data_IF_560008140509
#
_entry.id   IF_560008140509
#
_cell.length_a   1.000
_cell.length_b   1.000
_cell.length_c   1.000
_cell.angle_alpha   90.00
_cell.angle_beta   90.00
_cell.angle_gamma   90.00
#
_symmetry.space_group_name_H-M   'P 1'
#
loop_
_entity.id
_entity.type
_entity.pdbx_description
1 polymer ?
#
# COMPACT_ATOMS: atom_id res chain seq x y z
N UNK A 1 26.63 6.15 18.10
CA UNK A 1 26.27 7.22 17.86
C UNK A 1 24.71 6.96 18.34
N UNK A 2 24.18 7.87 18.68
CA UNK A 2 23.29 8.60 19.25
C UNK A 2 21.98 7.76 18.14
N UNK A 3 20.86 7.15 18.74
CA UNK A 3 19.80 6.24 17.57
C UNK A 3 18.73 7.45 17.29
N UNK A 4 18.13 7.80 16.42
CA UNK A 4 17.25 9.10 16.39
C UNK A 4 16.26 8.79 16.09
N UNK A 5 15.04 9.09 16.52
CA UNK A 5 13.82 8.81 16.46
C UNK A 5 12.86 9.98 15.82
N UNK A 6 12.78 9.14 14.31
CA UNK A 6 11.35 10.67 13.50
C UNK A 6 10.47 10.00 13.14
N UNK A 7 9.31 11.08 12.80
CA UNK A 7 8.16 10.38 12.49
C UNK A 7 8.00 10.24 10.73
N UNK A 8 7.62 9.23 10.47
CA UNK A 8 7.49 8.71 8.74
C UNK A 8 6.41 9.98 8.72
N UNK A 9 6.57 10.60 6.98
CA UNK A 9 5.24 10.98 6.28
C UNK A 9 5.63 10.93 4.94
N UNK A 10 4.50 10.88 4.12
CA UNK A 10 4.78 11.40 2.76
C UNK A 10 5.94 12.03 1.99
N UNK A 11 5.81 11.07 1.12
CA UNK A 11 6.98 11.38 -0.05
C UNK A 11 6.70 12.14 -1.08
N UNK A 12 7.41 13.37 -1.15
CA UNK A 12 6.54 14.02 -2.53
C UNK A 12 7.14 13.05 -3.60
N UNK A 13 6.47 13.14 -5.09
CA UNK A 13 5.80 12.28 -6.20
C UNK A 13 7.43 12.61 -6.79
N UNK A 14 8.20 13.21 -6.89
CA UNK A 14 9.29 13.56 -7.67
C UNK A 14 10.32 12.65 -7.36
N UNK A 15 10.25 12.24 -5.86
CA UNK A 15 11.46 11.50 -5.31
C UNK A 15 11.06 10.17 -5.12
N UNK A 16 9.45 9.81 -5.53
CA UNK A 16 9.18 7.55 -5.26
C UNK A 16 10.12 7.59 -6.04
N UNK A 17 10.60 6.09 -5.23
CA UNK A 17 11.32 5.37 -6.31
C UNK A 17 12.96 5.82 -6.54
N UNK A 18 13.17 6.18 -5.76
CA UNK A 18 14.51 6.95 -6.25
C UNK A 18 15.71 6.96 -5.01
N UNK A 19 15.24 5.78 -4.11
CA UNK A 19 16.03 4.84 -2.71
C UNK A 19 16.69 6.05 -2.14
N UNK A 20 15.87 7.20 -1.46
CA UNK A 20 16.29 8.26 -0.61
C UNK A 20 15.68 8.48 0.69
N UNK A 21 15.78 8.83 1.45
CA UNK A 21 15.40 9.54 2.60
C UNK A 21 15.28 11.09 2.48
N UNK A 22 14.06 11.56 2.45
CA UNK A 22 14.29 12.95 3.41
C UNK A 22 14.62 13.32 4.84
N UNK A 23 15.04 13.97 5.11
CA UNK A 23 15.18 14.28 6.22
C UNK A 23 15.47 15.92 7.04
N UNK A 24 14.80 16.16 8.17
CA UNK A 24 14.67 17.52 8.25
C UNK A 24 15.79 17.86 8.43
N UNK A 25 16.25 19.23 8.10
CA UNK A 25 17.46 20.02 7.74
C UNK A 25 18.28 20.02 9.24
N UNK A 26 17.62 20.14 10.41
CA UNK A 26 17.85 20.50 11.47
C UNK A 26 18.29 18.84 12.13
N UNK A 27 17.88 17.92 11.79
CA UNK A 27 18.75 16.80 12.08
C UNK A 27 20.32 16.44 11.66
N UNK A 28 19.86 16.84 10.27
CA UNK A 28 21.75 16.52 9.11
C UNK A 28 22.48 17.74 9.96
N UNK A 29 22.08 18.78 10.43
CA UNK A 29 23.02 19.80 11.20
C UNK A 29 23.18 19.59 12.30
N UNK A 30 22.68 19.48 13.35
CA UNK A 30 23.42 18.22 15.40
C UNK A 30 23.82 17.26 14.56
N UNK A 31 23.54 16.22 13.66
CA UNK A 31 24.22 15.34 13.35
C UNK A 31 25.25 15.48 12.55
N UNK A 32 25.80 16.62 12.03
CA UNK A 32 26.46 16.96 10.91
C UNK A 32 27.12 15.63 9.73
N UNK A 33 25.62 15.13 9.35
CA UNK A 33 25.49 14.37 8.24
C UNK A 33 25.81 15.18 6.75
N UNK A 34 26.09 14.38 5.56
CA UNK A 34 26.42 14.98 4.47
C UNK A 34 25.38 14.47 3.48
N UNK A 35 24.57 14.99 2.65
CA UNK A 35 23.78 14.91 1.61
C UNK A 35 24.57 13.44 0.82
N UNK A 36 23.61 12.10 0.86
CA UNK A 36 24.07 10.90 -0.02
C UNK A 36 24.82 10.39 1.24
N UNK A 37 24.90 10.51 2.14
CA UNK A 37 25.20 9.60 3.26
C UNK A 37 24.01 8.30 3.36
N UNK A 38 24.66 7.28 3.78
CA UNK A 38 23.92 6.14 3.93
C UNK A 38 23.64 6.12 5.19
N UNK A 39 22.01 5.72 5.40
CA UNK A 39 21.15 5.72 6.69
C UNK A 39 20.64 4.48 7.10
N UNK A 40 20.80 4.02 7.82
CA UNK A 40 20.10 2.37 8.39
C UNK A 40 18.51 3.01 9.05
N UNK A 41 17.80 2.72 8.27
CA UNK A 41 16.05 2.52 8.91
C UNK A 41 15.98 1.42 9.82
N UNK A 42 15.22 1.44 10.81
CA UNK A 42 14.66 0.67 11.58
C UNK A 42 13.57 0.84 12.50
N UNK A 43 12.45 -0.69 11.98
CA UNK A 43 10.97 0.02 12.45
C UNK A 43 11.09 -2.03 13.12
N UNK A 44 10.27 -2.67 12.50
CA UNK A 44 10.21 -4.10 12.44
C UNK A 44 11.23 -4.96 11.96
N UNK A 45 11.35 -4.71 10.63
CA UNK A 45 13.16 -4.83 9.75
C UNK A 45 13.72 -3.71 9.45
N UNK A 46 15.40 -3.79 9.02
CA UNK A 46 15.97 -2.93 9.03
C UNK A 46 15.88 -2.61 7.17
N UNK A 47 16.18 -1.58 6.59
CA UNK A 47 16.91 -1.29 5.64
C UNK A 47 17.87 -0.15 5.34
N UNK A 48 18.10 0.27 4.20
CA UNK A 48 19.25 1.58 4.05
C UNK A 48 18.66 2.13 2.56
N UNK A 49 18.83 3.39 2.90
CA UNK A 49 18.89 4.63 2.18
C UNK A 49 19.79 5.72 1.88
N UNK A 50 19.53 6.23 1.35
CA UNK A 50 20.54 7.42 0.78
C UNK A 50 19.52 9.07 1.27
N UNK A 51 20.45 9.57 2.07
CA UNK A 51 20.28 10.58 2.71
C UNK A 51 20.13 12.04 1.81
N UNK A 52 18.90 12.87 1.96
CA UNK A 52 18.46 14.20 1.06
C UNK A 52 18.02 14.70 1.79
N UNK A 53 17.92 15.92 1.98
CA UNK A 53 18.06 17.37 3.06
C UNK A 53 16.68 17.84 2.23
N UNK A 54 15.73 17.87 3.34
CA UNK A 54 14.35 18.66 2.83
C UNK A 54 14.56 20.17 2.90
N UNK A 55 13.51 20.40 2.96
CA UNK A 55 13.08 22.02 3.01
C UNK A 55 13.39 22.34 3.66
N UNK A 56 13.72 24.03 3.74
CA UNK A 56 13.98 25.12 5.33
C UNK A 56 12.48 24.90 5.62
N UNK A 57 11.58 25.00 5.35
CA UNK A 57 9.92 24.59 5.92
C UNK A 57 9.75 23.94 6.51
N UNK A 58 10.90 22.38 6.78
CA UNK A 58 10.62 21.32 7.68
C UNK A 58 11.58 21.79 8.50
N UNK A 59 12.35 22.63 8.62
CA UNK A 59 13.27 23.42 9.90
C UNK A 59 12.85 22.77 11.53
N UNK A 60 13.45 21.37 11.61
CA UNK A 60 12.98 20.94 13.39
C UNK A 60 11.48 20.26 13.32
N UNK A 61 10.75 19.81 12.35
CA UNK A 61 9.61 19.00 12.55
C UNK A 61 10.07 17.80 12.89
N UNK A 62 11.51 16.81 12.67
CA UNK A 62 11.57 15.68 13.35
C UNK A 62 10.88 14.73 12.14
N UNK A 63 10.51 15.26 11.33
CA UNK A 63 9.77 14.13 10.15
C UNK A 63 11.21 13.73 9.37
N UNK A 64 10.79 11.91 8.52
CA UNK A 64 11.62 11.35 7.78
C UNK A 64 10.35 11.12 6.32
N UNK A 65 10.81 11.70 5.18
CA UNK A 65 10.17 11.10 4.06
C UNK A 65 10.45 10.32 3.18
N UNK A 66 10.33 8.64 3.43
CA UNK A 66 10.50 7.87 2.53
C UNK A 66 9.68 7.28 1.82
N UNK A 67 9.58 6.71 0.46
CA UNK A 67 8.58 6.21 -0.76
C UNK A 67 8.09 4.61 0.05
N UNK A 68 6.72 4.46 -0.39
CA UNK A 68 6.48 3.06 -0.06
C UNK A 68 7.12 1.76 0.04
N UNK A 69 7.87 1.70 -1.18
CA UNK A 69 8.65 0.46 -1.40
C UNK A 69 9.60 0.11 -0.06
N UNK A 70 10.18 1.30 0.72
CA UNK A 70 11.25 1.46 1.34
C UNK A 70 10.34 1.33 2.84
N UNK A 71 9.00 1.97 3.04
CA UNK A 71 8.16 1.52 4.15
C UNK A 71 7.88 -0.03 4.37
N UNK A 72 7.38 -0.61 2.74
CA UNK A 72 6.98 -1.73 3.14
C UNK A 72 8.42 -2.86 3.97
N UNK A 73 9.45 -2.35 2.89
CA UNK A 73 10.73 -3.48 3.43
C UNK A 73 11.09 -3.01 5.42
N UNK A 74 10.60 -1.99 5.49
CA UNK A 74 10.93 -1.97 7.12
C UNK A 74 9.41 -2.35 8.04
N UNK A 75 8.51 -2.72 7.44
CA UNK A 75 7.28 -2.74 7.77
C UNK A 75 6.69 -2.03 8.50
N UNK A 76 6.88 -0.17 7.87
CA UNK A 76 6.43 0.52 8.75
C UNK A 76 5.65 1.58 7.86
N UNK A 77 4.85 2.84 8.95
CA UNK A 77 3.34 3.22 7.91
C UNK A 77 3.41 4.41 7.82
N UNK A 78 3.07 5.18 7.69
CA UNK A 78 2.55 6.68 7.39
C UNK A 78 2.28 6.78 8.57
N UNK A 79 3.11 7.89 9.55
CA UNK A 79 3.08 8.38 10.93
C UNK A 79 3.34 7.55 12.09
N UNK A 80 4.21 6.31 11.29
CA UNK A 80 4.73 5.36 12.61
C UNK A 80 6.33 6.82 12.78
N UNK A 81 6.59 6.33 14.23
CA UNK A 81 8.38 6.72 14.74
C UNK A 81 9.00 5.52 14.03
N UNK A 82 10.28 5.62 13.64
CA UNK A 82 11.13 5.02 12.95
C UNK A 82 12.72 5.43 13.75
N UNK A 83 13.75 4.23 14.06
CA UNK A 83 14.94 4.34 14.34
C UNK A 83 15.84 4.84 13.34
N UNK A 84 16.59 6.10 13.37
CA UNK A 84 17.75 5.67 12.12
C UNK A 84 19.23 6.11 13.02
N UNK A 85 20.08 5.93 11.66
CA UNK A 85 21.44 6.03 11.73
C UNK A 85 22.70 5.96 10.88
N UNK A 86 23.73 6.82 10.75
CA UNK A 86 24.18 6.67 9.70
C UNK A 86 25.12 5.33 9.72
N UNK A 87 25.48 4.90 8.36
CA UNK A 87 26.40 3.43 8.04
C UNK A 87 27.10 3.67 7.18
N UNK A 88 28.36 2.88 6.89
CA UNK A 88 28.68 2.67 5.65
C UNK A 88 28.03 1.51 5.07
N UNK A 89 28.25 2.21 3.99
CA UNK A 89 28.03 0.89 2.55
C UNK A 89 29.03 0.98 1.66
N UNK A 90 28.67 -0.44 1.28
CA UNK A 90 30.19 -0.32 -0.38
C UNK A 90 29.39 -0.16 -1.45
N UNK A 91 29.84 -0.15 -2.77
CA UNK A 91 29.59 -0.49 -4.15
C UNK A 91 29.59 -2.21 -4.27
N UNK A 92 28.11 -2.06 -5.03
CA UNK A 92 27.89 -3.67 -4.66
C UNK A 92 28.61 -4.08 -5.92
N UNK A 93 29.44 -5.29 -5.65
CA UNK A 93 29.87 -6.14 -6.90
C UNK A 93 28.87 -7.16 -7.30
N UNK A 94 28.15 -7.62 -6.52
CA UNK A 94 27.25 -8.86 -7.41
C UNK A 94 25.54 -8.49 -6.29
N UNK A 95 24.42 -8.58 -6.90
CA UNK A 95 23.43 -8.77 -5.71
C UNK A 95 22.53 -10.00 -6.38
N UNK A 96 22.16 -10.81 -5.60
CA UNK A 96 21.57 -11.71 -6.41
C UNK A 96 20.11 -11.54 -5.72
N UNK A 97 18.93 -11.73 -6.87
CA UNK A 97 17.68 -11.13 -7.12
C UNK A 97 16.89 -12.87 -7.00
N UNK A 98 15.88 -13.00 -6.21
CA UNK A 98 15.25 -14.24 -6.12
C UNK A 98 13.53 -13.71 -6.70
N UNK A 99 13.49 -14.23 -7.99
CA UNK A 99 11.61 -14.03 -7.88
C UNK A 99 10.62 -14.80 -7.57
N UNK A 100 9.29 -14.13 -6.88
CA UNK A 100 8.42 -14.82 -6.83
C UNK A 100 7.76 -15.55 -7.64
N UNK A 101 7.91 -15.62 -8.93
CA UNK A 101 6.90 -15.83 -9.89
C UNK A 101 7.99 -16.72 -10.77
N UNK A 102 7.03 -17.20 -12.13
CA UNK A 102 7.98 -17.75 -12.81
C UNK A 102 8.41 -16.78 -13.99
N UNK A 103 10.06 -16.36 -14.25
CA UNK A 103 9.83 -15.69 -15.64
C UNK A 103 10.42 -16.26 -16.48
N UNK A 104 10.13 -15.38 -17.75
CA UNK A 104 10.36 -15.67 -18.85
C UNK A 104 12.01 -14.60 -19.35
N UNK A 105 12.45 -13.66 -18.40
CA UNK A 105 13.05 -13.05 -18.62
C UNK A 105 14.78 -13.83 -18.73
N UNK A 106 15.55 -13.29 -19.90
CA UNK A 106 17.06 -14.46 -19.28
C UNK A 106 17.60 -12.77 -18.04
N UNK A 107 18.83 -13.10 -17.56
CA UNK A 107 19.78 -12.98 -16.79
C UNK A 107 20.66 -11.23 -17.21
N UNK A 108 20.61 -11.35 -18.35
CA UNK A 108 21.19 -10.37 -19.31
C UNK A 108 20.04 -8.85 -19.18
N UNK A 109 18.68 -9.41 -20.02
CA UNK A 109 18.04 -8.48 -19.65
C UNK A 109 17.18 -8.15 -18.23
N UNK A 110 17.47 -8.60 -17.68
CA UNK A 110 17.27 -8.47 -15.84
C UNK A 110 18.62 -7.24 -15.38
N UNK A 111 19.83 -7.58 -15.93
CA UNK A 111 20.83 -6.68 -15.46
C UNK A 111 20.83 -5.32 -16.05
N UNK A 112 19.91 -5.12 -16.81
CA UNK A 112 20.54 -3.82 -17.86
C UNK A 112 18.73 -3.34 -17.24
N UNK A 113 17.88 -3.79 -16.96
CA UNK A 113 16.43 -3.48 -16.41
C UNK A 113 16.71 -2.79 -14.73
N UNK A 114 17.71 -3.51 -14.04
CA UNK A 114 17.81 -3.47 -12.65
C UNK A 114 18.90 -2.11 -12.60
N UNK A 115 20.40 -2.39 -13.74
CA UNK A 115 21.15 -1.04 -13.35
C UNK A 115 19.96 0.46 -13.76
N UNK A 116 18.89 0.33 -14.56
CA UNK A 116 18.69 1.54 -14.77
C UNK A 116 17.86 2.03 -14.24
N UNK A 117 16.75 1.33 -13.44
CA UNK A 117 15.70 1.72 -12.79
C UNK A 117 16.57 1.63 -10.93
N UNK A 118 17.37 1.22 -10.71
CA UNK A 118 18.13 1.24 -9.18
C UNK A 118 19.27 1.34 -9.15
N UNK A 119 19.95 2.14 -10.15
CA UNK A 119 21.08 2.70 -10.30
C UNK A 119 21.19 4.02 -8.82
N UNK A 120 22.06 3.53 -7.99
CA UNK A 120 22.48 4.87 -6.94
C UNK A 120 21.73 4.08 -5.79
N UNK A 121 20.69 3.15 -5.79
CA UNK A 121 20.11 2.85 -4.53
C UNK A 121 21.08 1.63 -3.39
N UNK A 122 20.20 2.08 -2.23
CA UNK A 122 20.70 0.78 -1.40
C UNK A 122 20.10 -0.57 -1.33
N UNK A 123 20.79 -1.21 -1.38
CA UNK A 123 19.96 -3.04 -0.92
C UNK A 123 20.45 -3.08 0.14
N UNK A 124 19.50 -4.50 0.37
CA UNK A 124 20.00 -5.12 1.92
C UNK A 124 19.53 -6.43 1.65
N UNK A 125 19.62 -7.55 2.33
CA UNK A 125 19.07 -8.88 1.91
C UNK A 125 18.14 -8.72 3.03
N UNK A 126 16.93 -9.54 2.20
CA UNK A 126 15.55 -9.60 2.31
C UNK A 126 14.73 -8.10 2.13
N UNK A 127 15.59 -7.16 1.03
CA UNK A 127 14.49 -5.89 1.09
C UNK A 127 13.71 -6.75 -0.84
N UNK A 128 12.86 -6.30 -0.50
CA UNK A 128 11.64 -6.51 -1.60
C UNK A 128 11.88 -5.43 -2.45
N UNK A 129 11.87 -5.87 -3.72
CA UNK A 129 12.31 -5.04 -5.17
C UNK A 129 10.88 -5.46 -6.02
N UNK A 130 10.11 -4.26 -6.56
CA UNK A 130 9.27 -4.50 -7.54
C UNK A 130 9.36 -3.84 -8.80
N UNK A 131 9.75 -4.65 -9.96
CA UNK A 131 10.11 -4.06 -11.29
C UNK A 131 9.17 -3.83 -11.92
N UNK A 132 9.00 -3.00 -12.29
CA UNK A 132 7.44 -2.60 -13.46
C UNK A 132 7.98 -3.32 -14.96
N UNK A 133 6.93 -4.04 -15.40
CA UNK A 133 7.45 -5.01 -16.53
C UNK A 133 6.28 -3.79 -17.81
N UNK A 134 6.98 -4.09 -19.46
CA UNK A 134 6.59 -3.03 -20.47
C UNK A 134 5.34 -3.47 -20.80
N UNK A 135 4.42 -4.48 -19.65
CA UNK A 135 2.76 -4.99 -20.26
C UNK A 135 2.32 -4.04 -19.19
N UNK A 136 2.91 -3.18 -18.32
CA UNK A 136 2.43 -2.46 -17.16
C UNK A 136 1.50 -3.54 -15.90
N UNK A 137 2.58 -4.58 -15.56
CA UNK A 137 2.35 -5.81 -14.82
C UNK A 137 3.33 -5.26 -13.94
N UNK A 138 3.77 -6.17 -12.40
CA UNK A 138 5.07 -5.40 -11.76
C UNK A 138 5.42 -6.98 -11.39
N UNK A 139 6.72 -7.16 -11.60
CA UNK A 139 7.43 -8.57 -11.02
C UNK A 139 7.98 -8.20 -9.39
N UNK A 140 7.71 -9.10 -8.84
CA UNK A 140 8.61 -9.08 -7.63
C UNK A 140 9.78 -9.72 -7.34
N UNK A 141 10.65 -9.36 -6.78
CA UNK A 141 12.21 -9.84 -6.30
C UNK A 141 12.57 -9.53 -5.08
N UNK A 142 13.21 -10.77 -4.38
CA UNK A 142 13.64 -10.77 -2.56
C UNK A 142 15.55 -10.60 -3.53
N UNK A 143 16.03 -9.25 -2.32
CA UNK A 143 17.15 -9.01 -2.50
C UNK A 143 17.79 -10.62 -1.65
N UNK A 144 18.53 -11.89 -1.93
CA UNK A 144 18.69 -13.18 -1.16
C UNK A 144 20.30 -12.90 -0.77
N UNK A 145 21.37 -12.36 -1.77
CA UNK A 145 22.43 -12.02 -1.01
C UNK A 145 22.90 -10.71 -1.88
N UNK A 146 23.94 -10.15 -0.92
CA UNK A 146 24.81 -8.68 -1.56
C UNK A 146 26.39 -9.26 -1.40
N UNK A 147 27.04 -9.04 -2.08
CA UNK A 147 28.60 -8.90 -2.28
C UNK A 147 29.34 -7.38 -2.23
N UNK A 148 30.04 -6.86 -0.93
CA UNK A 148 30.39 -7.60 0.15
C UNK A 148 28.95 -7.79 1.03
N UNK A 149 28.70 -8.63 1.87
CA UNK A 149 28.02 -9.32 2.66
C UNK A 149 27.84 -7.48 4.25
N UNK A 150 27.34 -6.46 2.46
CA UNK A 150 27.00 -5.41 4.01
C UNK A 150 25.99 -4.68 3.38
N UNK A 151 25.05 -3.05 3.32
CA UNK A 151 24.91 -2.76 3.00
C UNK A 151 25.23 -2.41 1.18
N UNK A 152 24.61 -2.53 0.30
CA UNK A 152 25.38 -2.30 -0.95
C UNK A 152 25.00 -0.88 -1.96
N UNK A 153 25.42 -0.74 -2.49
CA UNK A 153 25.34 0.89 -3.29
C UNK A 153 25.24 -0.03 -4.47
N UNK A 154 24.04 0.15 -5.54
CA UNK A 154 24.28 0.10 -6.67
C UNK A 154 24.56 0.91 -7.69
N UNK A 155 25.77 0.78 -8.71
CA UNK A 155 26.25 1.24 -9.20
C UNK A 155 26.37 0.39 -10.44
N UNK A 156 27.56 1.24 -11.88
CA UNK A 156 27.15 0.42 -13.17
C UNK A 156 28.13 -0.18 -13.49
N UNK A 157 28.90 -0.70 -12.35
CA UNK A 157 29.52 -2.03 -12.27
C UNK A 157 29.06 -3.10 -11.60
N UNK A 158 27.77 -3.03 -11.16
CA UNK A 158 27.15 -4.02 -10.38
C UNK A 158 26.82 -5.16 -11.29
N UNK A 159 26.53 -6.67 -10.54
CA UNK A 159 26.50 -7.63 -11.15
C UNK A 159 25.48 -8.12 -10.61
N UNK A 160 23.89 -7.99 -10.76
CA UNK A 160 22.28 -9.01 -10.80
C UNK A 160 22.77 -10.00 -11.39
N UNK A 161 22.60 -10.84 -10.36
CA UNK A 161 22.07 -12.19 -11.00
C UNK A 161 20.90 -12.71 -10.57
N UNK A 162 19.95 -13.81 -10.91
CA UNK A 162 19.44 -14.55 -10.57
C UNK A 162 19.48 -15.84 -10.07
N UNK A 163 18.75 -15.39 -8.96
CA UNK A 163 18.39 -16.72 -7.74
C UNK A 163 17.15 -17.70 -8.18
N UNK A 164 17.34 -18.53 -7.13
CA UNK A 164 15.69 -19.69 -7.36
C UNK A 164 14.88 -18.79 -6.99
N UNK A 165 13.41 -19.73 -7.50
CA UNK A 165 12.57 -18.40 -7.31
C UNK A 165 12.32 -18.97 -5.72
N UNK A 166 11.70 -17.76 -4.86
CA UNK A 166 11.21 -18.16 -3.18
C UNK A 166 9.66 -17.75 -3.36
N UNK A 167 9.36 -18.31 -2.25
CA UNK A 167 8.54 -17.64 -1.76
C UNK A 167 8.07 -16.34 -1.63
N UNK A 168 7.06 -15.72 -2.03
CA UNK A 168 6.29 -14.78 -1.48
C UNK A 168 6.00 -14.59 -0.29
N UNK A 169 6.61 -13.13 0.66
CA UNK A 169 7.09 -13.61 1.76
C UNK A 169 5.29 -13.51 2.52
N UNK A 170 4.56 -12.52 1.69
CA UNK A 170 3.10 -12.61 1.64
C UNK A 170 2.16 -12.80 0.67
N UNK A 171 1.47 -13.76 0.09
CA UNK A 171 0.59 -13.34 -1.10
C UNK A 171 -0.60 -12.83 -0.61
N UNK A 172 -1.10 -12.76 0.21
CA UNK A 172 -2.21 -12.36 1.01
C UNK A 172 -2.54 -10.49 1.29
N UNK A 173 -1.11 -10.06 1.81
CA UNK A 173 -1.23 -8.61 1.83
C UNK A 173 -0.45 -7.82 0.11
N UNK A 174 -1.36 -6.91 -0.48
CA UNK A 174 -1.40 -6.47 -1.73
C UNK A 174 -0.31 -5.49 -1.44
N UNK A 175 0.36 -5.85 -2.11
CA UNK A 175 2.01 -4.66 -2.47
C UNK A 175 1.91 -3.44 -3.07
N UNK A 176 0.39 -2.88 -2.90
CA UNK A 176 0.48 -1.58 -3.54
C UNK A 176 0.35 -0.57 -2.29
N UNK A 177 0.65 -0.02 -2.72
CA UNK A 177 0.88 1.36 -1.84
C UNK A 177 0.88 2.96 -2.20
N UNK A 178 0.40 3.98 -0.84
CA UNK A 178 0.02 5.20 -1.48
C UNK A 178 0.20 6.01 -2.45
N UNK A 179 1.46 5.76 -2.69
CA UNK A 179 2.51 6.41 -3.71
C UNK A 179 2.07 5.95 -5.20
N UNK A 180 0.92 4.63 -4.71
CA UNK A 180 0.75 4.42 -6.74
C UNK A 180 -1.07 5.11 -6.62
N UNK A 181 -1.17 6.04 -6.11
CA UNK A 181 -2.62 6.71 -5.90
C UNK A 181 -2.52 8.06 -6.65
N UNK A 182 -2.92 8.19 -7.40
CA UNK A 182 -3.28 9.69 -8.49
C UNK A 182 -4.58 10.46 -7.88
N UNK A 183 -4.58 11.41 -7.26
CA UNK A 183 -5.52 12.09 -7.23
C UNK A 183 -6.31 11.94 -6.14
N UNK A 184 -5.80 11.22 -5.09
CA UNK A 184 -6.69 10.77 -4.52
C UNK A 184 -6.46 11.62 -3.18
N UNK A 185 -5.90 12.14 -2.74
CA UNK A 185 -5.10 12.56 -1.41
C UNK A 185 -5.98 12.65 -0.34
N UNK A 186 -7.20 13.52 -0.89
CA UNK A 186 -8.08 13.43 0.32
C UNK A 186 -8.82 12.42 0.83
N UNK A 187 -9.14 11.37 0.04
CA UNK A 187 -9.94 9.96 0.01
C UNK A 187 -8.39 9.33 1.33
N UNK A 188 -7.55 9.50 0.75
CA UNK A 188 -6.38 8.49 1.52
C UNK A 188 -6.01 9.26 2.31
N UNK A 189 -6.35 9.92 3.02
CA UNK A 189 -6.29 11.19 4.50
C UNK A 189 -7.37 10.75 5.21
N UNK A 190 -8.52 10.50 4.90
CA UNK A 190 -10.07 9.75 4.81
C UNK A 190 -10.27 8.38 5.60
N UNK A 191 -9.94 6.99 4.88
CA UNK A 191 -9.47 6.35 5.13
C UNK A 191 -8.34 5.42 5.71
N UNK A 192 -7.66 6.42 5.71
CA UNK A 192 -5.90 6.20 6.88
C UNK A 192 -6.65 6.43 8.26
N UNK A 193 -7.17 7.70 8.61
CA UNK A 193 -7.64 8.25 9.72
C UNK A 193 -9.13 6.82 10.37
N UNK A 194 -9.43 6.68 9.36
CA UNK A 194 -10.83 5.18 9.55
C UNK A 194 -10.33 3.95 9.55
N UNK A 195 -9.38 3.67 9.10
CA UNK A 195 -8.52 1.85 8.83
C UNK A 195 -7.35 2.09 9.15
N UNK A 196 -6.68 2.49 8.66
CA UNK A 196 -4.63 2.41 8.88
C UNK A 196 -4.83 2.74 10.60
N UNK A 197 -5.59 4.34 11.01
CA UNK A 197 -5.09 4.31 12.66
C UNK A 197 -5.37 3.63 13.44
N UNK A 198 -6.78 2.75 13.57
CA UNK A 198 -7.23 1.89 14.03
C UNK A 198 -6.43 0.35 14.41
N UNK A 199 -5.99 0.02 13.13
CA UNK A 199 -5.50 -1.26 12.88
C UNK A 199 -3.90 -1.16 13.65
N UNK A 200 -2.79 0.30 13.07
CA UNK A 200 -1.36 0.03 13.62
C UNK A 200 -1.93 0.69 15.14
N UNK A 201 -2.52 1.83 15.78
CA UNK A 201 -2.12 2.44 16.79
C UNK A 201 -3.55 1.96 17.54
N UNK A 202 -3.99 1.05 18.01
CA UNK A 202 -5.55 0.89 18.72
C UNK A 202 -5.17 1.25 20.56
N UNK A 203 -4.33 1.09 20.60
CA UNK A 203 -3.93 1.75 22.23
C UNK A 203 -4.34 3.34 21.85
N UNK A 204 -4.66 4.02 21.09
CA UNK A 204 -5.42 5.46 20.79
C UNK A 204 -6.40 5.42 20.93
N UNK A 205 -7.63 4.55 20.54
CA UNK A 205 -8.88 3.81 20.75
C UNK A 205 -9.09 4.02 21.93
N UNK A 206 -8.67 2.80 22.49
CA UNK A 206 -8.78 2.09 24.30
C UNK A 206 -8.74 3.20 24.88
N UNK A 207 -7.72 4.68 24.98
CA UNK A 207 -6.96 5.53 25.88
C UNK A 207 -7.99 6.66 26.03
N UNK A 208 -9.14 6.66 24.59
CA UNK A 208 -10.09 7.86 24.39
C UNK A 208 -11.54 7.45 24.85
N UNK A 209 -11.62 6.06 24.45
CA UNK A 209 -13.11 5.18 25.37
C UNK A 209 -14.00 5.33 23.72
N UNK A 210 -13.41 5.42 22.38
CA UNK A 210 -13.83 5.32 21.46
C UNK A 210 -14.13 3.97 20.59
N UNK A 211 -15.39 3.35 19.80
CA UNK A 211 -14.97 2.43 19.39
C UNK A 211 -14.20 2.36 17.91
N UNK A 212 -14.02 2.13 17.23
CA UNK A 212 -13.29 1.74 15.54
C UNK A 212 -14.01 1.76 14.82
N UNK A 213 -14.30 2.35 13.96
CA UNK A 213 -15.46 2.16 12.51
C UNK A 213 -14.87 0.99 11.67
N UNK A 214 -16.47 0.20 12.03
CA UNK A 214 -16.18 -1.29 11.63
C UNK A 214 -16.37 -1.38 10.06
N UNK A 215 -16.71 -0.47 9.04
CA UNK A 215 -16.78 -0.51 7.87
C UNK A 215 -16.95 0.81 7.26
N UNK A 216 -16.28 0.49 5.88
CA UNK A 216 -16.26 2.07 5.27
C UNK A 216 -16.81 1.29 4.30
N UNK A 217 -17.66 2.40 3.58
CA UNK A 217 -18.20 2.43 1.90
C UNK A 217 -17.83 3.01 0.79
N UNK A 218 -16.93 2.79 0.15
CA UNK A 218 -16.47 3.60 -0.67
C UNK A 218 -17.05 3.92 -2.22
N UNK A 219 -17.87 4.74 -2.59
CA UNK A 219 -18.81 5.26 -3.44
C UNK A 219 -18.47 6.11 -4.79
N UNK A 220 -18.81 5.61 -6.67
CA UNK A 220 -18.32 6.75 -7.34
C UNK A 220 -18.54 6.12 -8.49
N UNK A 221 -18.47 6.73 -9.21
CA UNK A 221 -18.46 6.20 -10.91
C UNK A 221 -17.02 5.12 -11.02
N UNK A 222 -17.41 4.14 -12.19
CA UNK A 222 -16.63 3.22 -11.96
C UNK A 222 -15.73 4.00 -12.62
N UNK A 223 -14.24 3.00 -12.37
CA UNK A 223 -13.05 3.43 -13.01
C UNK A 223 -11.90 4.75 -11.90
N UNK A 224 -12.49 4.86 -10.89
CA UNK A 224 -12.18 5.62 -10.15
C UNK A 224 -10.97 5.69 -9.12
N UNK A 225 -10.65 4.27 -9.08
CA UNK A 225 -9.78 3.69 -8.18
C UNK A 225 -10.52 2.81 -6.36
N UNK A 226 -11.61 2.86 -6.62
CA UNK A 226 -11.85 2.21 -5.22
C UNK A 226 -11.19 0.75 -4.84
N UNK A 227 -10.98 0.01 -5.90
CA UNK A 227 -10.34 -1.05 -5.56
C UNK A 227 -8.84 -1.40 -5.23
N UNK A 228 -8.02 -0.24 -6.01
CA UNK A 228 -6.74 -0.04 -6.16
C UNK A 228 -6.38 1.26 -4.65
N UNK A 229 -7.55 1.73 -4.11
CA UNK A 229 -7.71 2.42 -3.05
C UNK A 229 -7.44 1.13 -1.60
N UNK A 230 -8.29 0.77 -1.36
CA UNK A 230 -8.63 -0.48 -0.74
C UNK A 230 -7.43 -1.55 -0.41
N UNK A 231 -6.35 -1.65 -1.69
CA UNK A 231 -5.60 -2.55 -2.14
C UNK A 231 -4.41 -1.89 -1.24
N UNK A 232 -4.04 -0.44 -1.13
CA UNK A 232 -3.38 0.06 -1.37
C UNK A 232 -3.34 0.37 0.29
N UNK A 233 -4.74 0.51 1.38
CA UNK A 233 -4.74 0.56 2.46
C UNK A 233 -3.79 -0.32 3.16
N UNK A 234 -4.12 -1.86 2.56
CA UNK A 234 -3.46 -3.04 3.12
C UNK A 234 -2.59 -3.70 3.00
N UNK A 235 -2.02 -3.20 2.17
CA UNK A 235 -0.30 -2.79 1.74
C UNK A 235 0.26 -2.19 2.71
N UNK A 236 -0.42 -0.90 3.15
CA UNK A 236 0.71 -0.25 4.32
C UNK A 236 0.33 -0.61 5.82
N UNK A 237 -1.09 -1.17 5.92
CA UNK A 237 -1.25 -1.51 7.26
C UNK A 237 -0.26 -2.99 7.22
N UNK A 238 0.10 -3.76 6.37
CA UNK A 238 0.80 -4.81 6.25
C UNK A 238 -0.51 -6.07 6.61
N UNK A 239 -2.01 -5.85 6.33
CA UNK A 239 -2.85 -6.76 6.94
C UNK A 239 -3.15 -7.85 6.06
N UNK A 240 -3.83 -8.27 6.32
CA UNK A 240 -4.45 -9.87 5.50
C UNK A 240 -5.59 -9.18 4.86
N UNK A 241 -5.57 -9.62 3.51
CA UNK A 241 -6.38 -8.67 2.68
C UNK A 241 -7.56 -10.34 1.82
N UNK A 242 -8.77 -9.83 1.89
CA UNK A 242 -9.84 -11.16 1.58
C UNK A 242 -10.65 -10.16 0.62
N UNK A 243 -10.23 -10.15 -0.72
CA UNK A 243 -11.10 -10.02 -1.70
C UNK A 243 -12.27 -10.64 -1.87
N UNK A 244 -13.60 -10.30 -2.28
CA UNK A 244 -14.96 -10.48 -2.61
C UNK A 244 -15.44 -9.90 -3.88
N UNK A 245 -15.48 -10.38 -4.36
CA UNK A 245 -16.74 -9.54 -5.94
C UNK A 245 -18.12 -10.06 -5.47
N UNK A 246 -19.39 -9.16 -5.61
CA UNK A 246 -20.70 -9.48 -5.15
C UNK A 246 -21.03 -10.66 -6.00
N UNK A 247 -20.72 -10.42 -7.59
CA UNK A 247 -21.67 -11.57 -8.60
C UNK A 247 -20.91 -12.86 -7.83
N UNK A 248 -19.29 -12.71 -7.43
CA UNK A 248 -18.48 -14.08 -7.37
C UNK A 248 -19.64 -15.20 -5.99
N UNK A 249 -20.19 -14.20 -5.35
CA UNK A 249 -21.18 -14.45 -4.34
C UNK A 249 -22.51 -15.34 -4.63
N UNK A 250 -22.99 -14.39 -5.67
CA UNK A 250 -24.55 -15.10 -6.59
C UNK A 250 -23.80 -16.58 -7.16
N UNK A 251 -23.67 -17.59 -6.59
CA UNK A 251 -23.84 -19.00 -6.52
C UNK A 251 -24.99 -19.48 -7.33
N UNK A 252 -24.79 -20.68 -8.14
CA UNK A 252 -26.08 -21.53 -8.50
C UNK A 252 -26.90 -22.39 -8.07
N UNK A 253 -26.20 -22.67 -6.42
CA UNK A 253 -27.00 -23.62 -5.08
C UNK A 253 -27.46 -22.89 -3.89
N UNK A 254 -28.27 -23.13 -3.53
CA UNK A 254 -28.96 -22.42 -2.66
C UNK A 254 -28.19 -22.68 -0.98
N UNK A 255 -28.08 -22.01 -0.32
CA UNK A 255 -27.16 -21.65 0.88
C UNK A 255 -25.46 -21.60 0.89
N UNK A 256 -25.29 -21.60 -0.43
CA UNK A 256 -23.63 -21.91 -0.83
C UNK A 256 -22.80 -20.40 -0.49
N UNK A 257 -23.95 -19.39 -0.61
CA UNK A 257 -23.44 -17.83 -0.61
C UNK A 257 -23.06 -17.53 0.46
N UNK A 258 -24.05 -18.01 1.74
CA UNK A 258 -24.56 -17.54 3.24
C UNK A 258 -22.99 -18.60 3.98
N UNK A 259 -22.75 -19.37 3.73
CA UNK A 259 -21.52 -20.05 4.08
C UNK A 259 -20.54 -20.04 3.89
N UNK A 260 -20.23 -19.36 2.35
CA UNK A 260 -19.15 -18.50 1.94
C UNK A 260 -18.70 -17.25 2.60
N UNK A 261 -19.73 -16.14 3.03
CA UNK A 261 -19.83 -14.87 3.72
C UNK A 261 -19.20 -15.73 4.84
N UNK A 262 -20.02 -16.54 5.91
CA UNK A 262 -19.66 -17.13 7.10
C UNK A 262 -18.04 -17.25 6.93
N UNK A 263 -17.38 -17.96 5.91
CA UNK A 263 -16.08 -18.60 6.15
C UNK A 263 -15.24 -17.52 5.82
N UNK A 264 -15.60 -16.59 5.28
CA UNK A 264 -14.63 -15.29 4.53
C UNK A 264 -14.33 -14.26 6.30
N UNK A 265 -15.20 -14.36 6.94
CA UNK A 265 -15.85 -13.33 8.38
C UNK A 265 -14.59 -13.93 9.34
N UNK A 266 -14.74 -15.48 9.18
CA UNK A 266 -14.16 -16.22 10.25
C UNK A 266 -12.41 -16.36 10.03
N UNK A 267 -12.32 -16.53 8.49
CA UNK A 267 -10.96 -16.45 8.36
C UNK A 267 -10.60 -15.27 8.15
N UNK A 268 -10.94 -13.79 8.41
CA UNK A 268 -10.46 -12.54 8.41
C UNK A 268 -9.95 -12.02 9.76
N UNK A 269 -11.25 -13.12 10.90
CA UNK A 269 -10.73 -13.02 12.18
C UNK A 269 -9.67 -13.66 12.62
N UNK A 270 -9.54 -15.54 12.34
CA UNK A 270 -8.71 -15.82 12.43
C UNK A 270 -7.17 -14.99 11.75
N UNK A 271 -7.12 -14.69 10.89
CA UNK A 271 -5.55 -14.14 10.21
C UNK A 271 -5.59 -12.35 11.01
N UNK A 272 -6.45 -11.39 12.03
CA UNK A 272 -6.02 -10.70 12.18
C UNK A 272 -4.76 -10.11 12.57
N UNK A 273 -4.25 -9.20 11.93
CA UNK A 273 -5.07 -7.58 11.77
C UNK A 273 -5.33 -8.35 9.93
N UNK A 274 -6.86 -7.92 9.47
CA UNK A 274 -7.62 -8.39 8.35
C UNK A 274 -8.25 -7.26 7.52
N UNK A 275 -8.18 -7.04 6.38
CA UNK A 275 -8.96 -6.11 5.50
C UNK A 275 -10.20 -7.03 4.98
N UNK A 276 -11.52 -7.05 5.03
CA UNK A 276 -12.71 -7.78 4.15
C UNK A 276 -12.88 -6.60 3.14
N UNK A 277 -12.80 -7.03 1.91
CA UNK A 277 -12.82 -6.22 0.30
C UNK A 277 -14.11 -6.43 -0.31
N UNK A 278 -15.42 -5.93 -0.42
CA UNK A 278 -16.45 -6.31 -0.46
C UNK A 278 -16.95 -5.51 -2.16
N UNK A 279 -16.09 -6.13 -3.54
CA UNK A 279 -16.78 -5.13 -4.42
C UNK A 279 -18.21 -5.42 -4.76
N UNK A 280 -18.61 -4.64 -5.73
CA UNK A 280 -20.07 -4.04 -6.42
C UNK A 280 -20.78 -4.82 -5.14
N UNK A 281 -21.25 -4.15 -3.58
CA UNK A 281 -21.62 -4.43 -3.24
C UNK A 281 -22.94 -4.65 -3.27
N UNK A 282 -23.71 -3.84 -4.06
CA UNK A 282 -24.60 -3.69 -4.51
C UNK A 282 -25.42 -4.65 -5.35
N UNK A 283 -24.97 -5.66 -5.55
CA UNK A 283 -25.18 -6.57 -6.36
C UNK A 283 -25.63 -8.58 -5.20
N UNK A 284 -25.37 -7.88 -3.73
CA UNK A 284 -25.32 -8.81 -2.85
C UNK A 284 -26.24 -8.43 -2.07
N UNK A 285 -26.38 -7.14 -2.13
CA UNK A 285 -27.38 -6.18 -0.62
C UNK A 285 -28.10 -5.20 -1.01
N UNK A 286 -28.68 -5.36 -2.70
CA UNK A 286 -29.78 -4.21 -2.87
C UNK A 286 -31.13 -4.16 -2.37
N UNK A 287 -31.72 -2.88 -2.42
CA UNK A 287 -32.45 -2.06 -1.36
C UNK A 287 -33.92 -3.70 -1.42
N UNK A 288 -34.41 -4.39 -0.14
CA UNK A 288 -35.32 -5.50 -0.05
C UNK A 288 -36.43 -5.15 -1.26
N UNK A 289 -36.67 -3.91 -0.96
CA UNK A 289 -38.28 -3.83 -1.93
C UNK A 289 -38.24 -3.72 -3.48
N UNK A 290 -36.76 -3.64 -4.15
CA UNK A 290 -36.93 -3.59 -5.41
C UNK A 290 -36.19 -4.95 -5.74
N UNK A 291 -36.30 -6.00 -4.63
CA UNK A 291 -36.12 -7.63 -4.76
C UNK A 291 -37.11 -8.66 -4.51
N UNK A 292 -37.21 -9.40 -5.30
CA UNK A 292 -38.08 -10.30 -5.82
C UNK A 292 -37.57 -11.65 -4.99
N UNK A 293 -36.70 -11.66 -5.03
CA UNK A 293 -35.81 -13.13 -4.44
C UNK A 293 -35.41 -13.21 -3.19
N UNK A 294 -35.60 -14.23 -2.20
CA UNK A 294 -35.37 -14.94 -0.92
C UNK A 294 -34.26 -14.75 -0.40
N UNK A 295 -33.28 -15.40 -1.34
CA UNK A 295 -32.12 -15.32 -1.63
C UNK A 295 -31.12 -14.44 -1.17
N UNK A 296 -31.70 -13.27 -2.03
CA UNK A 296 -30.60 -11.86 -1.55
C UNK A 296 -30.90 -11.41 -0.34
N UNK A 297 -32.41 -11.62 -0.30
CA UNK A 297 -32.86 -10.59 1.23
C UNK A 297 -32.13 -11.64 2.31
N UNK A 298 -32.08 -12.78 2.07
CA UNK A 298 -30.98 -13.41 2.88
C UNK A 298 -29.44 -13.19 2.71
N UNK A 299 -28.80 -13.31 2.17
CA UNK A 299 -27.43 -12.19 2.47
C UNK A 299 -27.27 -11.02 2.80
N UNK A 300 -27.91 -10.45 2.55
CA UNK A 300 -28.34 -8.96 3.35
C UNK A 300 -28.40 -9.24 4.96
N UNK A 301 -29.55 -10.10 5.28
CA UNK A 301 -29.43 -10.46 6.26
C UNK A 301 -28.55 -11.03 7.16
N UNK A 302 -27.61 -12.17 6.74
CA UNK A 302 -26.64 -12.82 7.12
C UNK A 302 -25.04 -11.44 6.96
N UNK A 303 -25.09 -10.83 6.07
CA UNK A 303 -23.99 -10.15 6.19
C UNK A 303 -24.18 -8.72 7.23
N UNK A 304 -25.32 -8.61 7.60
CA UNK A 304 -25.84 -7.72 8.84
C UNK A 304 -25.23 -8.11 10.08
N UNK A 305 -25.85 -9.44 9.91
CA UNK A 305 -25.65 -10.59 11.36
C UNK A 305 -24.08 -10.24 11.71
N UNK A 306 -23.55 -10.93 10.30
CA UNK A 306 -21.87 -10.54 10.76
C UNK A 306 -21.10 -9.38 11.36
N UNK A 307 -22.22 -8.26 10.35
CA UNK A 307 -21.12 -7.08 10.91
C UNK A 307 -21.91 -6.91 12.46
N UNK A 308 -22.78 -7.26 12.65
CA UNK A 308 -23.37 -7.00 13.85
C UNK A 308 -22.01 -7.45 15.26
N UNK A 309 -21.99 -8.72 14.48
CA UNK A 309 -21.15 -10.20 15.26
C UNK A 309 -19.80 -9.36 15.47
N UNK A 310 -19.03 -8.68 14.71
CA UNK A 310 -17.75 -7.98 15.12
C UNK A 310 -17.51 -8.13 15.96
N UNK A 311 -16.48 -8.66 16.80
CA UNK A 311 -16.22 -8.13 17.75
C UNK A 311 -14.47 -7.73 18.09
N UNK A 312 -14.34 -7.32 17.08
CA UNK A 312 -12.48 -7.66 16.53
C UNK A 312 -11.59 -6.70 17.38
N UNK A 313 -12.11 -6.01 18.35
CA UNK A 313 -11.60 -4.57 18.46
C UNK A 313 -10.94 -3.54 17.26
N UNK A 314 -11.94 -3.43 16.28
CA UNK A 314 -10.89 -2.90 15.45
C UNK A 314 -10.12 -3.53 14.27
N UNK A 315 -9.47 -4.65 14.97
CA UNK A 315 -8.85 -5.51 13.99
C UNK A 315 -9.00 -6.59 12.66
N UNK A 316 -10.00 -6.25 12.51
CA UNK A 316 -10.91 -6.39 11.22
C UNK A 316 -11.75 -5.10 11.01
N UNK A 317 -11.60 -5.12 9.52
CA UNK A 317 -12.34 -3.71 9.26
C UNK A 317 -13.02 -4.19 7.52
N UNK A 318 -14.48 -3.98 7.38
CA UNK A 318 -14.85 -4.20 6.40
C UNK A 318 -14.60 -2.94 5.17
N UNK A 319 -14.54 -3.27 4.14
CA UNK A 319 -14.95 -2.28 3.20
C UNK A 319 -15.18 -2.56 1.72
N UNK A 320 -16.10 -1.81 2.01
CA UNK A 320 -17.13 -2.15 0.33
C UNK A 320 -17.36 -0.88 -0.53
N UNK A 321 -17.53 -1.50 -1.93
CA UNK A 321 -17.20 -0.67 -2.81
C UNK A 321 -18.35 -0.67 -3.74
N UNK A 322 -18.77 0.48 -4.40
CA UNK A 322 -20.32 0.46 -5.27
C UNK A 322 -19.97 1.76 -6.41
N UNK A 323 -20.91 1.39 -6.98
CA UNK A 323 -20.96 2.54 -8.24
C UNK A 323 -22.70 3.24 -7.97
N UNK A 324 -23.27 2.45 -7.28
CA UNK A 324 -24.97 2.73 -6.76
C UNK A 324 -25.38 2.64 -5.22
N UNK A 325 -24.59 3.88 -4.92
CA UNK A 325 -24.81 3.87 -3.24
C UNK A 325 -25.89 3.88 -3.14
N UNK A 326 -26.92 4.22 -3.72
CA UNK A 326 -28.41 4.49 -3.57
C UNK A 326 -29.15 3.09 -3.96
N UNK A 327 -28.78 2.14 -4.62
CA UNK A 327 -29.14 0.79 -4.45
C UNK A 327 -29.00 -0.29 -3.35
N UNK A 328 -28.23 0.04 -2.27
CA UNK A 328 -27.87 -0.46 -1.03
C UNK A 328 -29.09 -0.45 -0.24
N UNK A 329 -29.13 -1.81 0.46
CA UNK A 329 -29.92 -1.58 1.47
C UNK A 329 -29.41 -0.67 3.17
N UNK A 330 -30.30 0.73 3.04
CA UNK A 330 -29.86 1.26 3.99
C UNK A 330 -29.73 0.66 5.55
N UNK A 331 -30.03 -0.47 6.12
CA UNK A 331 -29.95 -0.91 7.17
C UNK A 331 -27.92 -0.95 7.17
N UNK A 332 -27.60 -1.73 6.02
CA UNK A 332 -26.13 -1.73 6.01
C UNK A 332 -25.25 0.13 6.39
N UNK A 333 -25.87 0.94 6.21
CA UNK A 333 -25.76 2.41 6.33
C UNK A 333 -25.38 2.69 7.51
N UNK A 334 -25.64 1.96 8.69
CA UNK A 334 -26.17 2.26 10.02
C UNK A 334 -24.86 2.42 10.53
N UNK A 335 -25.58 3.26 11.88
CA UNK A 335 -23.56 3.03 13.36
C UNK A 335 -23.32 1.87 13.26
N UNK A 336 -22.43 1.41 13.24
CA UNK A 336 -22.02 0.09 13.62
C UNK A 336 -21.55 -0.71 12.64
N UNK A 337 -22.26 -0.84 11.45
CA UNK A 337 -21.97 -1.32 10.35
C UNK A 337 -21.05 -0.54 9.30
N UNK A 338 -21.95 -0.37 8.03
CA UNK A 338 -21.02 0.94 6.98
C UNK A 338 -21.13 2.48 7.85
N UNK A 339 -20.34 2.98 8.96
CA UNK A 339 -20.72 4.18 9.54
C UNK A 339 -20.05 5.41 8.73
N UNK A 340 -18.97 5.05 7.84
CA UNK A 340 -18.20 5.86 6.88
C UNK A 340 -18.49 5.63 5.62
N UNK A 341 -18.83 6.78 5.25
CA UNK A 341 -18.53 6.62 3.32
C UNK A 341 -17.44 7.42 3.08
N UNK A 342 -17.45 6.99 2.00
CA UNK A 342 -16.33 7.73 1.10
C UNK A 342 -16.41 8.19 -0.40
N UNK A 343 -16.78 9.25 -1.19
CA UNK A 343 -17.17 9.43 -1.84
C UNK A 343 -15.40 9.78 -3.33
N UNK A 344 -15.18 8.53 -3.99
CA UNK A 344 -14.21 9.03 -5.00
C UNK A 344 -14.49 9.34 -6.51
N UNK A 345 -14.42 10.39 -6.01
CA UNK A 345 -15.18 11.34 -7.62
C UNK A 345 -14.27 11.23 -8.74
N UNK A 346 -14.36 11.85 -9.79
CA UNK A 346 -13.63 12.52 -11.30
C UNK A 346 -12.46 13.11 -10.34
N UNK A 347 -10.87 12.48 -11.11
CA UNK A 347 -9.86 13.40 -10.72
C UNK A 347 -10.19 14.92 -11.25
N UNK A 348 -9.57 15.81 -10.77
CA UNK A 348 -8.99 17.22 -11.18
C UNK A 348 -7.64 16.86 -12.12
N UNK A 349 -7.40 18.25 -12.85
CA UNK A 349 -6.17 18.04 -13.54
C UNK A 349 -5.03 17.95 -12.81
N UNK A 350 -4.75 18.07 -11.79
CA UNK A 350 -3.59 17.96 -10.56
C UNK A 350 -3.93 16.21 -10.46
N UNK A 351 -4.64 15.96 -9.86
CA UNK A 351 -5.45 14.72 -9.98
C UNK A 351 -4.92 13.50 -11.49
N UNK A 352 -5.37 14.58 -12.51
CA UNK A 352 -4.49 13.35 -13.74
C UNK A 352 -3.45 13.70 -14.22
N UNK A 353 -2.55 14.83 -13.90
CA UNK A 353 -1.39 14.55 -13.80
C UNK A 353 -0.38 13.65 -13.20
N UNK A 354 -1.13 13.51 -11.61
CA UNK A 354 -0.74 12.68 -10.57
C UNK A 354 -0.70 11.17 -11.33
N UNK A 355 -1.90 11.01 -11.82
CA UNK A 355 -2.31 9.38 -12.56
C UNK A 355 -1.62 9.01 -13.46
N UNK A 356 -1.21 10.02 -14.42
CA UNK A 356 -0.43 9.85 -15.37
C UNK A 356 1.24 9.52 -15.12
N UNK A 357 1.51 10.50 -14.05
CA UNK A 357 3.00 10.81 -14.18
C UNK A 357 3.10 9.12 -12.89
N UNK A 358 2.47 8.21 -12.32
CA UNK A 358 2.81 7.40 -12.20
C UNK A 358 2.42 6.24 -13.38
N UNK A 359 1.67 5.42 -14.09
CA UNK A 359 1.59 5.18 -14.96
C UNK A 359 2.65 5.57 -15.87
N UNK A 360 3.29 6.30 -16.16
CA UNK A 360 4.47 6.61 -17.22
C UNK A 360 5.57 6.07 -16.36
N UNK A 361 5.62 6.18 -15.24
CA UNK A 361 7.21 5.86 -14.54
C UNK A 361 8.02 5.33 -15.01
N UNK A 362 7.77 3.95 -15.37
CA UNK A 362 8.93 2.96 -16.00
C UNK A 362 8.78 3.15 -17.49
N UNK A 363 7.74 3.81 -18.40
CA UNK A 363 7.82 3.93 -19.64
C UNK A 363 9.06 4.84 -19.83
N UNK A 364 9.32 4.71 -21.63
CA UNK A 364 10.10 5.22 -22.47
C UNK A 364 9.47 6.33 -22.31
N UNK A 365 9.42 7.61 -22.66
CA UNK A 365 8.84 8.32 -22.21
C UNK A 365 9.67 9.64 -24.11
N UNK A 366 9.45 10.33 -24.90
CA UNK A 366 10.25 11.44 -25.57
C UNK A 366 9.95 12.90 -25.11
N UNK A 367 11.44 13.11 -24.75
CA UNK A 367 11.07 14.27 -24.26
C UNK A 367 10.20 15.13 -24.61
N UNK A 368 9.46 14.77 -25.73
CA UNK A 368 8.42 16.07 -26.58
C UNK A 368 7.11 15.71 -25.91
N UNK A 369 7.14 15.05 -24.82
CA UNK A 369 5.83 14.45 -24.44
C UNK A 369 5.83 15.45 -22.83
N UNK A 370 4.83 16.40 -23.00
CA UNK A 370 3.79 17.21 -22.10
C UNK A 370 3.02 16.59 -21.05
N UNK A 371 3.28 15.52 -20.02
CA UNK A 371 1.84 15.34 -19.09
C UNK A 371 1.26 16.51 -18.42
N UNK A 372 1.51 17.80 -18.49
CA UNK A 372 0.85 18.70 -17.32
C UNK A 372 0.01 19.12 -18.70
N UNK A 373 0.72 19.38 -19.73
CA UNK A 373 -0.55 19.92 -21.28
C UNK A 373 -1.36 18.63 -20.97
N UNK A 374 -0.96 17.52 -21.50
CA UNK A 374 -2.04 15.96 -21.69
C UNK A 374 -3.19 16.23 -20.22
N UNK A 375 -3.08 16.18 -18.88
CA UNK A 375 -3.89 16.67 -17.66
C UNK A 375 -4.80 17.57 -18.08
N UNK A 376 -4.85 18.49 -19.01
CA UNK A 376 -5.45 19.65 -19.10
C UNK A 376 -6.86 18.84 -19.81
N UNK A 377 -6.75 18.06 -21.06
CA UNK A 377 -7.97 18.35 -21.28
C UNK A 377 -8.73 17.02 -20.26
#
# INVERSE_FOLDING_TARGET
MDEIILKIVEIPQQHIGRGRAIVDPKIIEDTKWKPGQILELTYNKKTHVKLWPGSTEEYGTGVIKIDGMTRQNIGAGIGDKISIKSVEAAEAEQITLSPTEKLSIDEEQLHDVMITNFQNHVFTVHDSIQLPTQMGGKIQFIVTSTKPSKPVIVTESTIFKLGSMTKAVDTNVPRITYDELGGLKNEVRKIREMVELPMRHPELFEKIGVEAPKGVLLYGPPGTGKTLLAKAVAGETNAHFISLSGPEIMGKYYGESEEKIREIFSQAEENAPSIIFIDEIDSIAPKRDEVSGEVEKRIVSQLLTLMDGMKSRGKVVVIAATNRPDSIDPALRRPGRFDREIEIGIPDTEGRFDILSIHTRGMPIDEKVDLKQISKI
#
